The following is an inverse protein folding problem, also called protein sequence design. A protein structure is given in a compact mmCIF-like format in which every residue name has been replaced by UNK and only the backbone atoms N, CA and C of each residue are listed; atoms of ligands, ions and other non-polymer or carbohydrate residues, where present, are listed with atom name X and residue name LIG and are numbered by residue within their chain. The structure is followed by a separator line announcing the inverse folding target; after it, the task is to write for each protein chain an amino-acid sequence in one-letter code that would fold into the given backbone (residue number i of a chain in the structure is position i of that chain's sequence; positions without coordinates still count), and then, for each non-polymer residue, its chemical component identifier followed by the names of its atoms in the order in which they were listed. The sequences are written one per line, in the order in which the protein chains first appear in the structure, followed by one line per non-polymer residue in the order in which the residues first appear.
data_IF_837610227109
#
_entry.id   IF_837610227109
#
_cell.length_a   1.000
_cell.length_b   1.000
_cell.length_c   1.000
_cell.angle_alpha   90.00
_cell.angle_beta   90.00
_cell.angle_gamma   90.00
#
_symmetry.space_group_name_H-M   'P 1'
#
loop_
_entity.id
_entity.type
_entity.pdbx_description
1 polymer ?
#
# COMPACT_ATOMS: atom_id res chain seq x y z
N UNK A 1 -2.58 2.48 2.02
CA UNK A 1 -1.90 2.17 3.03
C UNK A 1 -2.34 0.44 3.21
N UNK A 2 -1.38 -0.26 3.50
CA UNK A 2 -1.29 -1.63 3.68
C UNK A 2 -2.27 -2.36 4.70
N UNK A 3 -3.39 -2.90 4.78
CA UNK A 3 -3.70 -3.83 5.92
C UNK A 3 -3.09 -4.76 6.34
N UNK A 4 -2.14 -4.96 7.35
CA UNK A 4 -1.70 -5.88 7.59
C UNK A 4 -2.04 -7.18 8.85
N UNK A 5 -2.76 -6.57 9.93
CA UNK A 5 -3.38 -7.34 10.28
C UNK A 5 -4.06 -7.09 11.43
N UNK A 6 -5.55 -7.73 12.10
CA UNK A 6 -6.36 -7.20 13.12
C UNK A 6 -6.77 -8.04 14.19
N UNK A 7 -6.96 -7.77 15.03
CA UNK A 7 -7.13 -8.37 16.41
C UNK A 7 -8.72 -7.77 16.98
N UNK A 8 -9.85 -8.48 17.36
CA UNK A 8 -10.71 -8.06 17.68
C UNK A 8 -11.00 -8.60 19.40
N UNK A 9 -10.78 -7.66 20.42
CA UNK A 9 -11.02 -7.68 21.82
C UNK A 9 -12.31 -6.98 22.49
N UNK A 10 -12.42 -7.94 23.22
CA UNK A 10 -14.08 -8.22 24.00
C UNK A 10 -13.25 -7.79 25.45
N UNK A 11 -12.96 -6.71 26.15
CA UNK A 11 -12.47 -6.30 27.46
C UNK A 11 -13.61 -6.74 28.13
N UNK A 12 -13.87 -7.58 29.15
CA UNK A 12 -14.65 -7.88 30.01
C UNK A 12 -15.83 -6.37 30.99
N UNK A 13 -14.78 -5.71 30.79
CA UNK A 13 -15.38 -3.98 31.52
C UNK A 13 -14.97 -3.02 30.32
N UNK A 14 -15.01 -3.24 29.24
CA UNK A 14 -14.96 -1.99 28.07
C UNK A 14 -15.82 -2.52 26.64
N UNK A 15 -16.09 -1.64 25.86
CA UNK A 15 -16.87 -1.98 24.93
C UNK A 15 -15.90 -2.56 23.81
N UNK A 16 -15.91 -3.37 22.88
CA UNK A 16 -15.62 -4.52 22.07
C UNK A 16 -14.77 -3.19 20.96
N UNK A 17 -13.44 -3.47 20.52
CA UNK A 17 -12.85 -2.52 19.62
C UNK A 17 -12.17 -3.66 18.62
N UNK A 18 -11.62 -3.33 17.50
CA UNK A 18 -10.96 -3.66 16.54
C UNK A 18 -9.37 -3.27 16.44
N UNK A 19 -8.48 -3.84 17.15
CA UNK A 19 -7.12 -3.02 16.64
C UNK A 19 -6.53 -3.40 15.61
N UNK A 20 -6.19 -2.99 14.39
CA UNK A 20 -5.32 -3.67 13.31
C UNK A 20 -4.16 -2.56 13.50
N UNK A 21 -2.93 -3.40 12.61
CA UNK A 21 -1.74 -3.03 12.10
C UNK A 21 -2.05 -2.72 10.70
N UNK A 22 -1.31 -1.19 10.77
CA UNK A 22 -1.77 -0.69 9.24
C UNK A 22 -0.04 0.12 8.72
N UNK A 23 0.39 -0.72 7.58
CA UNK A 23 1.64 0.16 7.05
C UNK A 23 1.66 1.40 6.22
N UNK A 24 2.44 2.61 6.43
CA UNK A 24 1.83 3.78 5.26
C UNK A 24 2.81 3.15 4.02
N UNK A 25 2.35 3.11 2.96
CA UNK A 25 2.73 2.77 1.36
C UNK A 25 4.27 4.08 1.34
N UNK A 26 3.61 5.16 1.38
CA UNK A 26 3.86 6.20 1.48
C UNK A 26 5.09 6.37 2.14
N UNK A 27 5.24 6.20 3.00
CA UNK A 27 6.04 6.40 4.77
C UNK A 27 7.26 5.03 4.68
N UNK A 28 6.68 4.06 4.50
CA UNK A 28 6.76 2.33 4.91
C UNK A 28 6.46 1.95 6.77
N UNK A 29 6.24 3.31 7.19
CA UNK A 29 5.84 3.64 8.88
C UNK A 29 4.81 2.46 8.56
N UNK A 30 4.70 1.50 9.37
CA UNK A 30 3.77 0.98 10.04
C UNK A 30 3.13 1.67 11.47
N UNK A 31 1.72 1.59 12.22
CA UNK A 31 1.09 2.02 12.79
C UNK A 31 -0.30 1.27 13.40
N UNK A 32 -0.66 1.12 14.85
CA UNK A 32 -1.12 0.41 15.21
C UNK A 32 -2.69 1.28 15.37
N UNK A 33 -3.69 1.18 15.01
CA UNK A 33 -5.09 1.95 15.38
C UNK A 33 -6.36 0.96 15.65
N UNK A 34 -6.83 1.70 16.32
CA UNK A 34 -8.06 1.30 17.38
C UNK A 34 -9.11 1.66 16.42
N UNK A 35 -10.09 0.76 15.72
CA UNK A 35 -11.41 1.31 15.76
C UNK A 35 -12.66 0.78 16.37
N UNK A 36 -13.64 1.71 16.16
CA UNK A 36 -14.80 0.67 16.89
C UNK A 36 -15.41 -0.50 16.51
N UNK A 37 -16.00 -1.16 16.63
CA UNK A 37 -16.68 -2.44 16.32
C UNK A 37 -17.92 -1.91 14.94
N UNK A 38 -18.27 -0.54 14.94
CA UNK A 38 -19.43 -0.07 14.17
C UNK A 38 -18.47 0.83 13.08
N UNK A 39 -17.30 0.93 12.98
CA UNK A 39 -16.60 2.02 12.16
C UNK A 39 -16.42 1.28 10.72
N UNK A 40 -16.70 1.90 10.07
CA UNK A 40 -17.08 1.38 8.46
C UNK A 40 -15.50 2.05 7.49
N UNK A 41 -14.60 1.43 7.29
CA UNK A 41 -13.52 1.22 6.70
C UNK A 41 -13.67 1.60 5.42
N UNK A 42 -13.67 2.12 4.46
CA UNK A 42 -13.04 2.32 2.99
C UNK A 42 -11.57 1.27 2.77
N UNK A 43 -12.18 0.12 1.27
CA UNK A 43 -11.01 -0.19 1.73
C UNK A 43 -10.80 -0.44 -0.04
N UNK A 44 -9.63 0.33 -0.36
CA UNK A 44 -9.37 0.61 -1.73
C UNK A 44 -8.04 -0.54 -2.22
N UNK A 45 -8.72 -0.95 -3.54
CA UNK A 45 -8.19 -2.50 -3.76
C UNK A 45 -6.33 -1.74 -4.59
N UNK A 46 -5.72 -2.44 -3.99
CA UNK A 46 -4.07 -2.16 -4.79
C UNK A 46 -4.08 -2.93 -5.82
N UNK A 47 -3.37 -3.01 -7.07
CA UNK A 47 -2.57 -4.02 -8.04
C UNK A 47 -1.66 -3.69 -7.96
N UNK A 48 -0.82 -4.77 -8.03
CA UNK A 48 0.80 -4.76 -8.22
C UNK A 48 1.10 -5.25 -9.16
N UNK A 49 2.09 -4.69 -10.28
CA UNK A 49 2.16 -5.29 -11.69
C UNK A 49 3.32 -5.76 -11.93
N UNK A 50 4.07 -7.32 -12.03
CA UNK A 50 5.60 -6.87 -12.57
C UNK A 50 5.66 -6.40 -13.79
N UNK A 51 6.70 -5.63 -13.64
CA UNK A 51 6.36 -5.04 -14.78
C UNK A 51 8.66 -4.57 -15.24
N UNK A 52 8.97 -4.79 -16.39
CA UNK A 52 10.87 -4.76 -16.53
C UNK A 52 11.20 -3.60 -16.77
N UNK A 53 12.15 -2.82 -16.34
CA UNK A 53 12.65 -1.68 -16.70
C UNK A 53 13.32 -1.98 -18.12
N UNK A 54 12.91 -1.09 -19.15
CA UNK A 54 13.53 -0.99 -20.50
C UNK A 54 14.71 0.25 -20.53
N UNK A 55 14.25 1.30 -20.38
CA UNK A 55 15.19 2.16 -20.72
C UNK A 55 14.54 3.90 -19.83
N UNK A 56 15.77 4.77 -19.47
CA UNK A 56 15.11 5.75 -18.94
C UNK A 56 15.16 7.18 -20.19
N UNK A 57 14.17 7.59 -20.10
CA UNK A 57 14.25 8.93 -21.01
C UNK A 57 14.28 10.36 -20.62
N UNK A 58 15.00 10.63 -20.69
CA UNK A 58 15.82 11.90 -20.21
C UNK A 58 15.87 11.89 -18.57
N UNK A 59 14.57 12.22 -17.88
CA UNK A 59 14.69 11.95 -15.99
C UNK A 59 13.45 10.86 -15.98
N UNK A 60 12.74 10.51 -16.70
CA UNK A 60 11.70 9.80 -16.55
C UNK A 60 12.07 8.19 -16.69
N UNK A 61 11.57 6.93 -16.26
CA UNK A 61 11.93 5.73 -16.50
C UNK A 61 10.85 5.10 -16.86
N UNK A 62 11.29 4.69 -17.82
CA UNK A 62 10.21 3.47 -18.79
C UNK A 62 10.10 1.72 -18.35
N UNK A 63 8.95 1.91 -17.88
CA UNK A 63 8.81 0.01 -17.75
C UNK A 63 7.91 -0.03 -18.56
N UNK A 64 8.23 -1.60 -19.20
CA UNK A 64 7.65 -2.61 -20.29
C UNK A 64 7.00 -3.98 -19.23
N UNK A 65 5.87 -4.07 -19.50
CA UNK A 65 4.93 -5.00 -19.27
C UNK A 65 5.11 -6.40 -19.82
N UNK A 66 5.71 -7.50 -19.55
CA UNK A 66 6.45 -8.55 -20.11
C UNK A 66 5.17 -9.33 -21.14
N UNK A 67 4.15 -9.32 -20.11
CA UNK A 67 2.98 -10.09 -21.01
C UNK A 67 1.73 -9.17 -22.21
N UNK A 68 1.58 -7.42 -21.82
CA UNK A 68 0.65 -7.06 -22.68
C UNK A 68 1.71 -6.14 -23.77
N UNK A 69 2.99 -6.05 -23.38
CA UNK A 69 3.83 -4.83 -23.89
C UNK A 69 3.41 -3.29 -23.76
N UNK A 70 2.64 -3.39 -22.84
CA UNK A 70 2.30 -1.87 -22.35
C UNK A 70 3.35 -1.26 -22.12
N UNK A 71 3.66 0.44 -21.84
CA UNK A 71 4.53 0.58 -21.28
C UNK A 71 4.25 1.55 -20.82
N UNK A 72 4.89 2.23 -19.40
CA UNK A 72 4.25 3.33 -18.27
C UNK A 72 5.68 4.03 -18.49
N UNK A 73 5.55 4.90 -18.38
CA UNK A 73 6.31 6.35 -17.95
C UNK A 73 6.66 6.48 -16.63
N UNK A 74 7.09 6.23 -15.54
CA UNK A 74 7.29 6.80 -14.35
C UNK A 74 8.56 7.66 -13.74
N UNK A 75 7.76 8.95 -12.99
CA UNK A 75 8.67 10.02 -12.43
C UNK A 75 9.54 9.72 -11.56
N UNK A 76 10.97 10.41 -11.65
CA UNK A 76 11.78 9.93 -10.49
C UNK A 76 11.51 10.44 -9.25
N UNK A 77 10.36 11.03 -9.03
CA UNK A 77 9.81 11.11 -7.94
C UNK A 77 9.39 9.79 -7.30
N UNK A 78 8.57 9.18 -7.76
CA UNK A 78 7.82 7.29 -7.66
C UNK A 78 9.16 6.52 -7.44
N UNK A 79 10.24 6.69 -8.19
CA UNK A 79 11.01 5.57 -7.91
C UNK A 79 11.81 6.02 -6.57
N UNK A 80 11.90 7.07 -6.13
CA UNK A 80 12.91 7.77 -5.03
C UNK A 80 13.45 6.85 -3.95
N UNK A 81 12.93 5.79 -3.80
CA UNK A 81 13.52 5.10 -2.77
C UNK A 81 13.52 3.72 -3.21
N UNK A 82 14.28 3.30 -4.66
CA UNK A 82 14.21 1.94 -4.81
C UNK A 82 15.52 2.06 -5.66
N UNK A 83 16.29 3.09 -5.19
CA UNK A 83 17.64 2.96 -5.93
C UNK A 83 18.42 2.13 -4.96
#
# INVERSE_FOLDING_TARGET
TLFLDSQHRTPGNLRAFVQATIRSLKTGKSSDVRFSSTERLEVIPMITTKMEFSYKDGEDYVFSNPETYETVNVSPEVVGDAK
#
